data_IF_562219509777
#
_entry.id   IF_562219509777
#
_cell.length_a   1.000
_cell.length_b   1.000
_cell.length_c   1.000
_cell.angle_alpha   90.00
_cell.angle_beta   90.00
_cell.angle_gamma   90.00
#
_symmetry.space_group_name_H-M   'P 1'
#
loop_
_entity.id
_entity.type
_entity.pdbx_description
1 polymer ?
#
# COMPACT_ATOMS: atom_id res chain seq x y z
N UNK A 1 -60.18 -52.15 23.83
CA UNK A 1 -61.05 -52.26 22.33
C UNK A 1 -59.91 -52.22 21.17
N UNK A 2 -59.61 -53.38 20.65
CA UNK A 2 -59.96 -54.22 19.24
C UNK A 2 -60.46 -53.36 18.03
N UNK A 3 -59.61 -53.51 17.26
CA UNK A 3 -58.51 -54.29 16.81
C UNK A 3 -57.44 -54.25 15.86
N UNK A 4 -56.41 -55.54 15.38
CA UNK A 4 -56.06 -55.99 14.49
C UNK A 4 -56.70 -56.10 13.13
N UNK A 5 -55.76 -56.60 11.76
CA UNK A 5 -54.87 -57.19 11.84
C UNK A 5 -53.51 -57.26 11.14
N UNK A 6 -52.43 -58.26 11.07
CA UNK A 6 -51.55 -58.51 10.00
C UNK A 6 -51.71 -59.37 9.65
N UNK A 7 -50.76 -59.63 8.54
CA UNK A 7 -50.12 -60.95 7.98
C UNK A 7 -49.47 -60.84 6.48
N UNK A 8 -48.78 -61.76 6.54
CA UNK A 8 -47.55 -62.50 7.22
C UNK A 8 -46.39 -63.34 6.05
N UNK A 9 -45.76 -63.36 6.10
CA UNK A 9 -44.00 -64.37 4.90
C UNK A 9 -44.27 -65.36 5.54
N UNK A 10 -43.02 -66.88 4.78
CA UNK A 10 -42.23 -66.12 4.00
C UNK A 10 -42.09 -66.52 2.54
N UNK A 11 -41.66 -67.48 1.55
CA UNK A 11 -40.31 -68.41 2.16
C UNK A 11 -39.12 -68.53 0.87
N UNK A 12 -37.67 -69.00 1.31
CA UNK A 12 -36.31 -69.31 0.25
C UNK A 12 -36.46 -70.75 -0.53
N UNK A 13 -35.71 -70.87 -1.52
CA UNK A 13 -34.94 -72.12 -2.05
C UNK A 13 -33.38 -71.49 -2.67
N UNK A 14 -32.70 -72.71 -2.52
CA UNK A 14 -31.28 -72.69 -3.03
C UNK A 14 -31.36 -73.41 -4.59
N UNK A 15 -30.39 -73.18 -5.35
CA UNK A 15 -28.96 -73.53 -5.34
C UNK A 15 -27.82 -73.75 -6.72
N UNK A 16 -27.02 -73.14 -6.54
CA UNK A 16 -25.66 -74.03 -7.87
C UNK A 16 -25.91 -73.47 -8.88
N UNK A 17 -24.68 -72.90 -9.70
CA UNK A 17 -23.27 -73.17 -10.47
C UNK A 17 -23.66 -73.93 -12.11
N UNK A 18 -22.73 -72.97 -12.45
CA UNK A 18 -22.06 -73.79 -13.69
C UNK A 18 -22.57 -73.79 -15.53
N UNK A 19 -21.99 -72.56 -16.09
CA UNK A 19 -20.75 -72.54 -16.69
C UNK A 19 -20.32 -71.62 -17.90
N UNK A 20 -19.31 -71.86 -17.94
CA UNK A 20 -18.37 -70.90 -19.13
C UNK A 20 -18.68 -71.64 -20.24
N UNK A 21 -19.14 -70.46 -21.39
CA UNK A 21 -18.50 -71.20 -22.79
C UNK A 21 -17.77 -69.80 -23.80
N UNK A 22 -16.87 -69.73 -23.97
CA UNK A 22 -15.81 -68.97 -24.70
C UNK A 22 -16.44 -69.10 -26.01
N UNK A 23 -16.53 -67.95 -26.80
CA UNK A 23 -15.75 -67.02 -27.46
C UNK A 23 -16.06 -66.81 -28.77
N UNK A 24 -15.71 -65.60 -29.99
CA UNK A 24 -14.02 -64.43 -29.39
C UNK A 24 -14.50 -63.48 -30.22
N UNK A 25 -13.28 -62.55 -30.03
CA UNK A 25 -13.09 -61.39 -30.51
C UNK A 25 -13.75 -60.36 -31.24
N UNK A 26 -12.39 -59.16 -31.20
CA UNK A 26 -13.11 -57.71 -31.60
C UNK A 26 -14.29 -56.89 -31.55
N UNK A 27 -14.30 -56.03 -30.65
CA UNK A 27 -14.46 -54.76 -31.11
C UNK A 27 -13.44 -54.01 -30.71
N UNK A 28 -12.78 -52.89 -31.67
CA UNK A 28 -11.95 -52.17 -31.32
C UNK A 28 -12.19 -50.45 -30.84
N UNK A 29 -12.57 -50.72 -29.62
CA UNK A 29 -13.58 -49.63 -28.93
C UNK A 29 -13.17 -48.37 -29.05
N UNK A 30 -12.78 -47.52 -30.07
CA UNK A 30 -12.27 -45.96 -30.48
C UNK A 30 -12.74 -44.91 -29.53
N UNK A 31 -12.06 -44.94 -28.00
CA UNK A 31 -11.84 -43.88 -27.00
C UNK A 31 -11.41 -42.69 -28.06
N UNK A 32 -12.85 -42.12 -28.16
CA UNK A 32 -12.52 -40.83 -28.65
C UNK A 32 -12.11 -39.84 -27.39
N UNK A 33 -10.88 -39.69 -27.67
CA UNK A 33 -9.78 -38.61 -26.53
C UNK A 33 -11.04 -37.15 -26.55
N UNK A 34 -11.16 -36.82 -25.40
CA UNK A 34 -11.96 -35.76 -24.96
C UNK A 34 -11.29 -34.74 -25.35
N UNK A 35 -11.04 -33.86 -26.50
CA UNK A 35 -10.18 -32.50 -26.59
C UNK A 35 -9.90 -31.86 -25.48
N UNK A 36 -9.35 -31.58 -24.77
CA UNK A 36 -8.90 -31.06 -23.27
C UNK A 36 -9.75 -29.18 -23.44
N UNK A 37 -10.30 -28.64 -22.83
CA UNK A 37 -10.86 -28.01 -22.84
C UNK A 37 -9.82 -26.74 -22.66
N UNK A 38 -9.74 -25.49 -23.98
CA UNK A 38 -8.77 -24.74 -22.81
C UNK A 38 -9.26 -23.58 -22.23
N UNK A 39 -8.56 -23.30 -21.67
CA UNK A 39 -8.89 -21.98 -20.51
C UNK A 39 -8.90 -20.50 -21.40
N UNK A 40 -9.91 -19.98 -21.00
CA UNK A 40 -9.85 -18.85 -21.67
C UNK A 40 -9.20 -17.30 -20.59
N UNK A 41 -8.61 -16.57 -21.50
CA UNK A 41 -8.13 -15.07 -20.66
C UNK A 41 -9.58 -14.26 -20.55
N UNK A 42 -10.13 -14.53 -19.38
CA UNK A 42 -11.41 -13.41 -19.18
C UNK A 42 -10.82 -12.00 -18.54
N UNK A 43 -10.83 -11.15 -19.44
CA UNK A 43 -10.36 -10.00 -19.01
C UNK A 43 -11.09 -9.40 -17.98
N UNK A 44 -10.37 -8.32 -16.87
CA UNK A 44 -11.55 -7.95 -15.88
C UNK A 44 -11.96 -6.76 -16.73
N UNK A 45 -13.06 -5.65 -16.70
CA UNK A 45 -13.42 -4.50 -16.44
C UNK A 45 -12.28 -3.45 -15.39
N UNK A 46 -11.71 -3.05 -16.16
CA UNK A 46 -10.57 -2.46 -15.32
C UNK A 46 -11.42 -0.38 -14.99
N UNK A 47 -11.48 -0.16 -13.88
CA UNK A 47 -12.01 1.09 -13.83
C UNK A 47 -10.89 2.07 -13.91
N UNK A 48 -11.70 2.91 -14.80
CA UNK A 48 -10.34 3.89 -15.21
C UNK A 48 -9.82 4.96 -14.41
N UNK A 49 -10.28 5.11 -12.97
CA UNK A 49 -9.59 5.71 -11.71
C UNK A 49 -9.37 4.79 -10.86
N UNK A 50 -9.04 3.94 -10.91
CA UNK A 50 -8.02 2.92 -10.36
C UNK A 50 -6.76 2.89 -11.18
N UNK A 51 -5.68 2.46 -10.19
CA UNK A 51 -4.54 2.20 -10.53
C UNK A 51 -3.60 1.70 -11.68
N UNK A 52 -4.93 0.14 -12.31
CA UNK A 52 -4.64 -0.29 -12.88
C UNK A 52 -5.32 0.57 -14.39
N UNK A 53 -6.50 1.65 -14.30
CA UNK A 53 -7.00 2.44 -15.54
C UNK A 53 -5.65 3.47 -15.53
N UNK A 54 -5.07 3.83 -14.60
CA UNK A 54 -4.49 5.13 -14.51
C UNK A 54 -2.69 4.52 -15.58
N UNK A 55 -2.51 3.39 -15.39
CA UNK A 55 -1.91 2.61 -15.65
C UNK A 55 -2.02 2.76 -17.62
N UNK A 56 -3.39 2.57 -17.74
CA UNK A 56 -3.82 2.01 -18.93
C UNK A 56 -3.65 3.27 -19.89
N UNK A 57 -3.69 4.22 -19.29
CA UNK A 57 -3.72 5.91 -19.57
C UNK A 57 -1.85 6.13 -20.11
N UNK A 58 -1.21 5.84 -18.65
CA UNK A 58 0.07 6.02 -18.85
C UNK A 58 0.96 4.96 -20.16
N UNK A 59 0.75 3.75 -20.17
CA UNK A 59 0.65 2.84 -21.58
C UNK A 59 0.25 3.21 -23.01
N UNK A 60 -0.89 4.04 -22.87
CA UNK A 60 -1.14 4.41 -24.48
C UNK A 60 -0.37 6.39 -24.61
N UNK A 61 -0.03 6.74 -23.28
CA UNK A 61 0.92 7.56 -23.55
C UNK A 61 2.56 7.06 -24.08
N UNK A 62 3.13 6.06 -23.67
CA UNK A 62 4.73 5.52 -23.84
C UNK A 62 4.46 5.10 -25.23
N UNK A 63 2.95 4.36 -25.47
CA UNK A 63 2.89 3.65 -27.13
C UNK A 63 3.09 4.90 -28.08
N UNK A 64 2.19 5.98 -27.16
CA UNK A 64 2.50 7.17 -28.55
C UNK A 64 3.89 7.72 -28.76
N UNK A 65 4.43 8.07 -27.60
CA UNK A 65 5.98 8.50 -27.62
C UNK A 65 6.94 7.78 -28.47
N UNK A 66 6.51 6.14 -28.77
CA UNK A 66 7.20 5.19 -29.54
C UNK A 66 6.74 5.34 -30.40
N UNK A 67 5.37 5.55 -30.86
CA UNK A 67 5.03 5.70 -32.29
C UNK A 67 4.31 4.18 -32.78
N UNK A 68 3.97 3.65 -31.40
CA UNK A 68 3.50 2.17 -31.86
C UNK A 68 2.07 2.21 -31.45
N UNK A 69 1.37 0.89 -31.79
CA UNK A 69 -0.20 0.68 -31.45
C UNK A 69 -0.44 -0.55 -30.22
N UNK A 70 -2.07 -0.60 -29.99
CA UNK A 70 -1.89 -1.57 -28.66
C UNK A 70 -1.43 -3.09 -29.36
N UNK A 71 -2.22 -3.14 -30.72
CA UNK A 71 -2.11 -4.55 -31.36
C UNK A 71 -0.48 -4.94 -31.33
N UNK A 72 0.78 -4.00 -31.90
CA UNK A 72 2.14 -4.08 -31.29
C UNK A 72 2.82 -4.01 -30.06
N UNK A 73 2.23 -4.66 -28.76
CA UNK A 73 2.24 -4.66 -28.00
C UNK A 73 1.35 -5.78 -26.84
N UNK A 74 0.03 -6.37 -28.18
CA UNK A 74 -0.86 -7.23 -27.61
C UNK A 74 -0.13 -8.69 -27.14
N UNK A 75 -0.01 -9.14 -25.95
CA UNK A 75 0.73 -10.30 -25.64
C UNK A 75 -0.56 -11.72 -25.78
N UNK A 76 -0.23 -12.55 -26.41
CA UNK A 76 -1.12 -14.23 -26.44
C UNK A 76 -1.07 -14.86 -24.50
N UNK A 77 -1.84 -14.11 -24.34
CA UNK A 77 -2.03 -14.59 -22.63
C UNK A 77 -2.44 -15.78 -22.42
N UNK A 78 -3.81 -16.21 -23.72
CA UNK A 78 -4.51 -17.54 -24.11
C UNK A 78 -3.62 -18.61 -24.03
N UNK A 79 -2.62 -18.28 -24.94
CA UNK A 79 -1.07 -20.07 -25.17
C UNK A 79 -0.48 -19.64 -23.64
N UNK A 80 -0.37 -18.85 -23.05
CA UNK A 80 0.69 -18.95 -21.57
C UNK A 80 -0.26 -19.63 -20.89
N UNK A 81 -1.86 -19.45 -20.85
CA UNK A 81 -2.97 -20.30 -19.54
C UNK A 81 -2.84 -21.49 -20.07
N UNK A 82 -2.47 -22.20 -21.35
CA UNK A 82 -3.14 -23.54 -21.92
C UNK A 82 -1.63 -24.20 -22.21
N UNK A 83 -0.27 -23.83 -21.52
CA UNK A 83 0.94 -24.19 -21.50
C UNK A 83 1.02 -25.80 -20.61
N UNK A 84 2.14 -26.62 -21.13
CA UNK A 84 1.65 -28.37 -20.56
C UNK A 84 2.06 -27.35 -18.88
N UNK A 85 3.05 -27.04 -18.12
CA UNK A 85 2.67 -26.81 -16.80
C UNK A 85 2.46 -24.82 -16.57
N UNK A 86 1.83 -24.41 -15.58
CA UNK A 86 1.67 -23.03 -15.37
C UNK A 86 3.42 -22.16 -14.81
N UNK A 87 4.17 -22.98 -14.41
CA UNK A 87 5.27 -22.75 -13.63
C UNK A 87 6.39 -22.56 -14.64
N UNK A 88 6.57 -23.28 -15.82
CA UNK A 88 7.64 -24.30 -16.05
C UNK A 88 7.94 -24.95 -17.59
N UNK A 89 6.61 -24.88 -18.41
CA UNK A 89 5.96 -24.74 -19.66
C UNK A 89 6.81 -23.85 -20.16
N UNK A 90 6.70 -24.91 -21.98
CA UNK A 90 8.02 -23.92 -22.92
C UNK A 90 7.82 -22.57 -23.29
N UNK A 91 6.29 -22.43 -23.40
CA UNK A 91 5.61 -21.11 -23.74
C UNK A 91 5.69 -20.20 -22.49
N UNK A 92 5.70 -20.59 -21.11
CA UNK A 92 5.51 -19.97 -19.80
C UNK A 92 7.50 -19.59 -19.60
N UNK A 93 8.40 -20.34 -19.99
CA UNK A 93 9.61 -19.86 -20.07
C UNK A 93 10.09 -18.94 -20.61
N UNK A 94 9.35 -19.09 -21.69
CA UNK A 94 9.54 -17.80 -23.39
C UNK A 94 9.39 -16.49 -22.70
N UNK A 95 8.32 -16.17 -22.31
CA UNK A 95 7.63 -15.27 -21.30
C UNK A 95 8.21 -14.90 -20.30
N UNK A 96 8.56 -15.58 -19.50
CA UNK A 96 9.20 -15.13 -18.25
C UNK A 96 10.57 -15.30 -18.17
N UNK A 97 11.09 -14.54 -18.36
CA UNK A 97 12.77 -14.48 -19.01
C UNK A 97 13.36 -13.61 -18.62
N UNK A 98 14.48 -13.87 -18.23
CA UNK A 98 15.35 -12.50 -18.18
C UNK A 98 16.04 -11.87 -19.16
N UNK A 99 15.98 -10.15 -19.18
CA UNK A 99 16.35 -9.54 -20.18
C UNK A 99 16.90 -9.03 -19.67
N UNK A 100 17.95 -8.43 -20.56
CA UNK A 100 19.48 -7.31 -20.39
C UNK A 100 19.34 -6.11 -20.75
N UNK A 101 20.19 -5.03 -20.33
CA UNK A 101 20.21 -3.70 -21.50
C UNK A 101 18.82 -3.45 -21.64
N UNK A 102 17.61 -3.61 -20.55
CA UNK A 102 16.87 -2.52 -20.69
C UNK A 102 16.78 -1.24 -20.96
N UNK A 103 16.15 -0.35 -21.20
CA UNK A 103 16.55 0.97 -21.11
C UNK A 103 14.95 1.58 -20.54
N UNK A 104 15.24 2.44 -19.75
CA UNK A 104 13.58 2.98 -18.72
C UNK A 104 13.45 4.06 -19.44
N UNK A 105 11.84 4.35 -20.22
CA UNK A 105 12.00 5.36 -21.20
C UNK A 105 11.07 6.53 -20.30
N UNK A 106 9.96 5.77 -19.37
CA UNK A 106 9.37 7.28 -18.55
C UNK A 106 9.11 5.92 -17.17
N UNK A 107 8.17 7.22 -16.14
CA UNK A 107 7.79 6.92 -15.27
C UNK A 107 6.46 6.63 -14.42
N UNK A 108 5.70 5.65 -13.81
CA UNK A 108 4.06 5.76 -13.95
C UNK A 108 4.41 7.07 -12.21
N UNK A 109 3.01 7.13 -12.09
CA UNK A 109 2.55 7.85 -11.15
C UNK A 109 2.54 6.77 -10.07
N UNK A 110 2.88 5.76 -9.86
CA UNK A 110 3.22 4.61 -8.30
C UNK A 110 4.71 4.62 -8.62
N UNK A 111 5.34 5.55 -9.17
CA UNK A 111 7.00 5.07 -8.83
C UNK A 111 7.65 3.91 -9.60
N UNK A 112 6.57 3.46 -10.62
CA UNK A 112 7.49 2.31 -11.43
C UNK A 112 7.84 2.95 -12.77
N UNK A 113 9.50 2.29 -13.12
CA UNK A 113 9.62 2.81 -14.53
C UNK A 113 9.10 1.88 -15.62
N UNK A 114 8.69 2.61 -16.87
CA UNK A 114 8.39 1.81 -17.65
C UNK A 114 8.94 1.48 -18.93
N UNK A 115 9.54 0.57 -19.96
CA UNK A 115 10.57 0.37 -20.80
C UNK A 115 9.84 -0.73 -22.01
N UNK A 116 10.26 -0.41 -22.98
CA UNK A 116 9.53 -1.24 -24.00
C UNK A 116 10.80 -2.61 -24.36
N UNK A 117 10.37 -3.38 -24.38
CA UNK A 117 11.30 -4.75 -24.67
C UNK A 117 10.47 -5.75 -25.66
N UNK A 118 11.53 -6.69 -26.86
CA UNK A 118 10.89 -6.98 -27.73
C UNK A 118 10.29 -8.47 -27.13
N UNK A 119 9.06 -9.01 -28.09
CA UNK A 119 8.26 -9.99 -27.53
C UNK A 119 8.71 -11.36 -28.30
N UNK A 120 8.93 -11.99 -27.19
CA UNK A 120 9.63 -13.33 -27.65
C UNK A 120 9.46 -14.45 -27.91
N UNK A 121 8.00 -13.97 -28.78
CA UNK A 121 7.29 -15.26 -29.93
C UNK A 121 7.28 -14.37 -31.35
N UNK A 122 6.90 -13.11 -31.33
CA UNK A 122 6.53 -12.91 -32.74
C UNK A 122 7.22 -11.50 -32.73
N UNK A 123 8.07 -11.17 -32.94
CA UNK A 123 9.38 -10.55 -33.48
C UNK A 123 9.68 -9.49 -34.10
N UNK A 124 8.03 -9.07 -34.44
CA UNK A 124 7.64 -8.18 -34.81
C UNK A 124 6.77 -6.69 -34.12
N UNK A 125 6.47 -7.89 -32.67
CA UNK A 125 5.80 -7.27 -31.48
C UNK A 125 6.68 -6.57 -30.53
N UNK A 126 6.40 -5.47 -29.82
CA UNK A 126 7.16 -5.53 -28.39
C UNK A 126 6.61 -6.10 -27.40
N UNK A 127 6.93 -5.82 -25.97
CA UNK A 127 5.84 -5.59 -24.51
C UNK A 127 6.24 -4.33 -23.80
N UNK A 128 5.09 -3.84 -23.63
CA UNK A 128 5.49 -2.74 -21.99
C UNK A 128 6.23 -3.31 -21.53
N UNK A 129 7.00 -3.04 -20.28
CA UNK A 129 7.31 -3.73 -18.84
C UNK A 129 7.32 -2.90 -18.11
N UNK A 130 6.80 -2.91 -17.21
CA UNK A 130 6.78 -2.62 -15.80
C UNK A 130 7.77 -2.80 -14.88
N UNK A 131 8.73 -1.85 -14.43
CA UNK A 131 10.00 -1.77 -13.40
C UNK A 131 9.81 -1.10 -12.29
N UNK A 132 9.87 -1.72 -11.33
CA UNK A 132 9.84 -1.69 -10.19
C UNK A 132 11.43 -0.74 -9.33
N UNK A 133 11.34 0.32 -9.34
CA UNK A 133 12.48 1.08 -8.94
C UNK A 133 13.70 1.48 -9.76
N UNK A 134 13.31 1.34 -11.15
CA UNK A 134 13.52 1.95 -12.54
C UNK A 134 13.18 3.36 -12.53
N UNK A 135 14.09 4.23 -13.13
CA UNK A 135 14.22 5.17 -13.12
C UNK A 135 14.45 5.88 -14.77
N UNK A 136 14.04 6.72 -15.29
CA UNK A 136 13.78 7.08 -16.45
C UNK A 136 15.51 7.78 -17.19
N UNK A 137 16.21 6.80 -17.96
CA UNK A 137 17.34 6.85 -18.79
C UNK A 137 18.20 5.89 -17.73
N UNK A 138 17.86 5.07 -16.98
CA UNK A 138 18.48 4.08 -16.33
C UNK A 138 18.62 2.93 -17.55
N UNK A 139 19.63 1.97 -17.76
CA UNK A 139 19.75 0.94 -17.87
C UNK A 139 19.70 -0.49 -17.36
N UNK A 140 18.75 -1.62 -17.83
CA UNK A 140 18.95 -2.34 -16.43
C UNK A 140 18.54 -3.88 -16.98
N UNK A 141 19.23 -4.73 -16.13
CA UNK A 141 18.82 -6.29 -16.20
C UNK A 141 17.29 -6.16 -15.28
N UNK A 142 16.73 -7.03 -16.29
CA UNK A 142 15.36 -7.39 -15.43
C UNK A 142 14.79 -8.53 -15.16
N UNK A 143 13.87 -9.41 -13.91
CA UNK A 143 13.34 -10.62 -14.20
C UNK A 143 11.54 -10.31 -15.25
N UNK A 144 11.34 -10.52 -16.47
CA UNK A 144 9.96 -10.91 -16.40
C UNK A 144 9.36 -12.22 -15.60
N UNK A 145 8.04 -11.74 -14.93
CA UNK A 145 7.82 -13.10 -13.63
C UNK A 145 6.38 -13.10 -13.83
N UNK A 146 5.77 -12.18 -15.07
CA UNK A 146 3.66 -12.34 -15.32
C UNK A 146 3.70 -11.34 -16.26
N UNK A 147 2.67 -11.72 -17.44
CA UNK A 147 2.42 -11.54 -18.75
C UNK A 147 1.03 -10.94 -18.44
N UNK A 148 0.37 -9.80 -18.76
CA UNK A 148 -1.09 -9.47 -18.89
C UNK A 148 -1.11 -8.61 -20.93
N UNK A 149 -2.22 -8.56 -21.13
CA UNK A 149 -2.62 -8.66 -22.98
C UNK A 149 -1.62 -7.24 -23.27
N UNK A 150 -1.19 -6.16 -22.81
CA UNK A 150 -1.02 -5.40 -23.06
C UNK A 150 0.18 -4.51 -22.14
N UNK A 151 0.92 -5.49 -21.60
CA UNK A 151 2.35 -5.38 -20.69
C UNK A 151 2.61 -6.68 -19.54
N UNK A 152 4.32 -6.75 -19.40
CA UNK A 152 4.58 -7.61 -18.30
C UNK A 152 5.16 -6.79 -17.19
N UNK A 153 4.91 -8.02 -15.98
CA UNK A 153 5.71 -7.51 -14.55
C UNK A 153 6.58 -7.59 -14.94
N UNK A 154 8.01 -7.04 -13.77
CA UNK A 154 9.22 -7.52 -14.06
C UNK A 154 9.82 -7.37 -12.46
N UNK A 155 10.97 -7.89 -12.09
CA UNK A 155 11.88 -7.77 -11.05
C UNK A 155 13.04 -7.11 -11.52
N UNK A 156 13.54 -6.08 -11.14
CA UNK A 156 14.65 -5.24 -11.40
C UNK A 156 15.90 -6.23 -10.71
N UNK A 157 16.56 -6.53 -11.61
CA UNK A 157 18.18 -7.72 -11.17
C UNK A 157 19.02 -7.01 -10.92
N UNK A 158 19.29 -6.09 -11.56
CA UNK A 158 20.87 -5.15 -11.99
C UNK A 158 20.71 -3.50 -12.48
N UNK A 159 21.58 -2.41 -12.34
CA UNK A 159 21.62 -1.47 -12.66
C UNK A 159 22.77 -1.10 -13.38
N UNK A 160 22.65 -1.59 -15.00
CA UNK A 160 24.01 -1.50 -15.23
C UNK A 160 24.37 0.07 -16.27
N UNK A 161 23.61 0.95 -16.55
CA UNK A 161 23.79 2.07 -16.43
C UNK A 161 22.73 2.84 -15.60
N UNK A 162 23.68 4.47 -14.90
CA UNK A 162 22.85 5.07 -13.84
C UNK A 162 21.95 6.02 -14.38
N UNK A 163 20.69 6.21 -14.50
CA UNK A 163 20.14 7.74 -14.94
C UNK A 163 20.75 8.82 -13.85
N UNK A 164 21.03 10.12 -14.70
CA UNK A 164 21.46 11.37 -14.21
C UNK A 164 20.80 11.43 -12.87
N UNK A 165 19.44 11.08 -12.64
CA UNK A 165 18.52 11.51 -11.48
C UNK A 165 18.72 10.33 -10.53
N UNK A 166 19.50 9.09 -10.93
CA UNK A 166 19.73 8.22 -9.83
C UNK A 166 21.05 8.58 -9.00
N UNK A 167 20.43 8.79 -7.63
CA UNK A 167 21.26 8.98 -6.04
C UNK A 167 21.31 7.73 -5.16
N UNK A 168 21.72 6.55 -5.99
CA UNK A 168 21.19 5.46 -4.55
C UNK A 168 22.09 5.60 -3.49
N UNK A 169 22.85 6.58 -3.14
CA UNK A 169 24.03 7.36 -2.35
C UNK A 169 22.95 8.17 -1.20
N UNK A 170 21.70 8.41 -1.75
CA UNK A 170 20.59 9.11 -0.88
C UNK A 170 20.17 8.45 -0.07
N UNK A 171 19.85 6.87 -0.05
CA UNK A 171 19.19 5.81 0.45
C UNK A 171 19.20 5.18 2.14
N UNK A 172 18.79 5.70 2.72
CA UNK A 172 18.56 5.58 4.37
C UNK A 172 17.95 4.16 4.97
N UNK A 173 16.73 3.75 3.85
CA UNK A 173 16.18 2.77 3.94
C UNK A 173 17.21 1.33 3.83
N UNK A 174 17.40 0.55 5.18
CA UNK A 174 18.16 -0.87 4.76
C UNK A 174 17.44 -1.29 4.10
N UNK A 175 15.95 -1.35 4.24
CA UNK A 175 14.87 -2.12 3.45
C UNK A 175 14.53 -1.51 2.43
N UNK A 176 14.74 -0.21 1.49
CA UNK A 176 15.11 0.18 0.66
C UNK A 176 14.77 -0.44 -0.78
N UNK A 177 13.98 -0.66 -1.42
CA UNK A 177 13.81 -1.54 -2.76
C UNK A 177 12.92 -3.05 -2.09
N UNK A 178 13.08 -3.55 -1.03
CA UNK A 178 12.17 -4.45 -0.64
C UNK A 178 10.74 -4.06 0.05
N UNK A 179 11.20 -2.88 0.87
CA UNK A 179 9.88 -2.61 1.69
C UNK A 179 9.44 -2.06 0.47
N UNK A 180 7.91 -2.19 1.09
CA UNK A 180 6.35 -0.98 0.52
C UNK A 180 6.24 0.08 1.02
N UNK A 181 7.10 0.48 1.91
CA UNK A 181 7.26 1.82 3.20
C UNK A 181 8.19 2.88 2.22
N UNK A 182 9.63 2.54 1.80
CA UNK A 182 9.80 3.56 1.21
C UNK A 182 9.95 3.26 -0.05
N UNK A 183 10.18 4.25 -1.31
CA UNK A 183 9.92 3.98 -2.46
C UNK A 183 10.42 5.00 -3.72
N UNK A 184 11.26 5.79 -2.77
CA UNK A 184 11.62 7.19 -3.83
C UNK A 184 12.92 7.61 -3.19
N UNK A 185 13.91 7.10 -2.19
CA UNK A 185 14.90 7.43 -1.97
C UNK A 185 16.04 7.87 -2.72
N UNK A 186 16.09 7.09 -3.57
CA UNK A 186 17.42 7.13 -4.85
C UNK A 186 17.02 8.46 -5.52
N UNK A 187 15.76 9.32 -5.74
CA UNK A 187 16.09 10.49 -6.03
C UNK A 187 16.09 11.29 -4.82
N UNK A 188 16.76 12.55 -5.31
CA UNK A 188 16.56 13.77 -4.85
C UNK A 188 15.42 14.31 -4.15
N UNK A 189 15.02 15.15 -3.16
CA UNK A 189 14.13 15.41 -2.24
C UNK A 189 12.62 16.46 -3.37
N UNK A 190 13.73 16.78 -4.28
CA UNK A 190 13.26 18.20 -5.18
C UNK A 190 12.79 17.17 -6.72
N UNK A 191 13.85 16.24 -7.06
CA UNK A 191 13.06 15.07 -7.95
C UNK A 191 11.41 14.32 -7.26
N UNK A 192 11.66 14.45 -5.92
CA UNK A 192 10.26 13.49 -5.76
C UNK A 192 9.08 14.80 -5.39
N UNK A 193 9.22 16.19 -5.54
CA UNK A 193 8.49 16.87 -5.41
C UNK A 193 7.85 17.21 -6.96
N UNK A 194 8.77 17.33 -7.82
CA UNK A 194 8.32 17.34 -9.09
C UNK A 194 7.80 15.99 -9.85
N UNK A 195 7.80 15.02 -9.49
CA UNK A 195 7.39 13.58 -9.97
C UNK A 195 5.98 13.87 -9.14
N UNK A 196 5.91 14.53 -8.07
CA UNK A 196 4.75 14.18 -7.29
C UNK A 196 3.49 15.55 -7.75
N UNK A 197 4.17 17.00 -7.90
CA UNK A 197 3.36 17.60 -9.41
C UNK A 197 3.16 17.19 -10.55
N UNK A 198 4.10 15.93 -11.66
CA UNK A 198 4.13 15.49 -12.38
C UNK A 198 2.33 14.62 -12.14
N UNK A 199 2.46 13.78 -11.22
CA UNK A 199 1.43 12.85 -11.27
C UNK A 199 -0.16 13.19 -10.96
N UNK A 200 -0.07 14.72 -10.40
CA UNK A 200 -1.55 15.65 -10.46
C UNK A 200 -1.60 15.86 -11.91
N UNK A 201 -0.69 16.91 -12.27
CA UNK A 201 -0.64 17.44 -13.96
C UNK A 201 -1.11 16.55 -14.85
N UNK A 202 -1.02 14.56 -14.66
CA UNK A 202 -1.19 13.50 -14.93
C UNK A 202 -2.47 13.68 -14.83
N UNK A 203 -2.97 13.55 -13.46
CA UNK A 203 -4.55 13.25 -13.10
C UNK A 203 -5.34 14.32 -13.85
N UNK A 204 -4.90 15.63 -13.95
CA UNK A 204 -6.07 16.15 -14.77
C UNK A 204 -6.18 15.69 -16.56
N UNK A 205 -4.66 15.78 -17.14
CA UNK A 205 -4.77 15.17 -18.55
C UNK A 205 -5.67 13.97 -18.59
N UNK A 206 -5.78 13.04 -18.09
CA UNK A 206 -6.25 11.62 -17.84
C UNK A 206 -8.20 12.06 -17.72
N UNK A 207 -8.51 12.46 -16.53
CA UNK A 207 -9.48 12.42 -16.20
C UNK A 207 -10.39 14.05 -16.50
N UNK A 208 -10.01 15.02 -16.55
CA UNK A 208 -10.11 16.21 -17.35
C UNK A 208 -9.87 16.93 -18.24
N UNK A 209 -9.45 16.08 -19.59
CA UNK A 209 -8.89 16.33 -21.13
C UNK A 209 -9.31 17.54 -21.23
N UNK A 210 -10.56 17.46 -21.37
CA UNK A 210 -11.54 18.95 -21.55
C UNK A 210 -11.02 20.32 -20.86
N UNK A 211 -10.51 20.34 -19.83
CA UNK A 211 -10.37 21.47 -19.01
C UNK A 211 -8.47 21.70 -19.36
N UNK A 212 -7.64 20.75 -20.09
CA UNK A 212 -6.55 20.98 -20.64
C UNK A 212 -6.72 21.34 -21.73
N UNK A 213 -7.64 20.75 -22.92
CA UNK A 213 -7.58 21.45 -23.91
C UNK A 213 -8.73 22.95 -24.23
N UNK A 214 -9.10 22.80 -23.61
CA UNK A 214 -9.50 24.73 -23.40
C UNK A 214 -8.91 25.66 -22.55
N UNK A 215 -7.96 24.75 -21.82
CA UNK A 215 -6.98 25.85 -20.98
C UNK A 215 -7.47 26.61 -20.23
N UNK A 216 -8.48 25.91 -19.36
CA UNK A 216 -9.09 26.23 -17.75
C UNK A 216 -8.98 26.04 -16.68
N UNK A 217 -7.22 25.37 -17.11
CA UNK A 217 -6.70 24.94 -15.84
C UNK A 217 -5.78 26.29 -15.19
N UNK A 218 -5.79 26.37 -13.94
CA UNK A 218 -4.47 27.59 -13.30
C UNK A 218 -3.08 26.74 -13.55
N UNK A 219 -2.05 28.04 -13.78
CA UNK A 219 -0.83 27.22 -13.70
C UNK A 219 -0.68 26.30 -12.27
N UNK A 220 -0.35 24.96 -12.39
CA UNK A 220 0.25 24.05 -11.43
C UNK A 220 1.50 24.58 -10.85
N UNK A 221 1.27 25.41 -9.52
CA UNK A 221 2.23 25.74 -8.65
C UNK A 221 3.05 24.39 -7.98
N UNK A 222 4.83 24.62 -7.71
CA UNK A 222 5.67 23.75 -6.91
C UNK A 222 4.99 23.00 -5.56
N UNK A 223 5.22 21.41 -5.64
CA UNK A 223 4.56 20.52 -4.86
C UNK A 223 5.40 20.94 -3.59
N UNK A 224 4.45 21.40 -2.45
CA UNK A 224 5.03 22.22 -1.10
C UNK A 224 5.65 20.73 -0.46
N UNK A 225 7.32 21.45 0.37
CA UNK A 225 8.04 20.33 1.16
C UNK A 225 7.23 20.12 2.53
N UNK A 226 7.29 18.49 2.86
CA UNK A 226 7.48 18.70 4.49
C UNK A 226 8.18 18.52 5.22
N UNK A 227 8.21 19.75 6.18
CA UNK A 227 9.29 19.57 6.78
C UNK A 227 10.64 19.08 7.36
N UNK A 228 10.22 17.55 7.67
CA UNK A 228 10.85 16.37 7.48
C UNK A 228 10.63 15.69 6.90
N UNK A 229 11.24 15.04 6.28
CA UNK A 229 11.66 14.32 4.83
C UNK A 229 11.84 12.40 5.61
N UNK A 230 12.13 12.14 6.85
CA UNK A 230 12.60 10.71 7.76
C UNK A 230 11.53 11.61 8.98
N UNK A 231 11.60 10.36 10.57
CA UNK A 231 11.03 10.55 11.49
C UNK A 231 9.61 11.28 11.74
N UNK A 232 8.90 11.24 10.82
CA UNK A 232 7.76 12.15 10.69
C UNK A 232 6.28 11.80 10.94
N UNK A 233 6.52 9.73 10.41
CA UNK A 233 5.21 9.34 10.62
C UNK A 233 4.94 8.54 11.91
N UNK A 234 3.35 9.81 11.86
CA UNK A 234 2.94 9.46 13.93
C UNK A 234 2.08 7.87 14.00
N UNK A 235 2.09 7.06 12.72
CA UNK A 235 1.25 5.65 13.07
C UNK A 235 1.50 4.75 11.87
N UNK A 236 2.33 3.15 12.55
CA UNK A 236 2.65 2.72 11.77
C UNK A 236 1.84 1.22 12.15
N UNK A 237 1.86 0.02 11.35
CA UNK A 237 0.75 -0.88 11.75
C UNK A 237 1.63 -2.22 10.77
N UNK A 238 2.93 -2.45 11.42
CA UNK A 238 3.47 -3.77 11.30
C UNK A 238 2.46 -5.12 11.58
N UNK A 239 2.53 -5.88 11.00
CA UNK A 239 1.75 -7.23 10.94
C UNK A 239 2.51 -8.75 10.32
N UNK A 240 2.04 -9.76 10.69
CA UNK A 240 2.62 -11.21 10.06
C UNK A 240 1.60 -11.54 9.68
N UNK A 241 1.75 -13.10 8.48
CA UNK A 241 0.64 -13.59 8.23
C UNK A 241 0.72 -15.03 8.77
N UNK A 242 -0.29 -15.98 9.12
CA UNK A 242 -0.02 -17.06 9.83
C UNK A 242 0.14 -17.60 8.34
N UNK A 243 1.07 -19.14 8.09
CA UNK A 243 1.33 -19.92 7.63
C UNK A 243 -0.12 -20.96 6.98
N UNK A 244 -0.01 -21.12 5.55
CA UNK A 244 -0.42 -21.76 4.59
C UNK A 244 -1.07 -22.93 4.68
N UNK A 245 -2.10 -23.35 5.07
CA UNK A 245 -2.64 -25.15 5.18
C UNK A 245 -1.93 -25.51 6.63
N UNK A 246 -3.30 -26.44 7.40
CA UNK A 246 -3.34 -27.06 8.06
C UNK A 246 -2.23 -26.82 9.40
N UNK A 247 -1.31 -26.20 9.58
CA UNK A 247 -0.80 -25.24 10.93
C UNK A 247 -1.27 -24.70 11.17
N UNK A 248 -2.34 -24.64 12.11
CA UNK A 248 -3.03 -23.53 13.03
C UNK A 248 -1.87 -22.69 13.89
N UNK A 249 -0.87 -23.24 14.18
CA UNK A 249 0.11 -22.76 15.27
C UNK A 249 1.68 -22.21 14.97
N UNK A 250 2.01 -21.36 15.77
CA UNK A 250 3.72 -21.28 14.84
C UNK A 250 4.91 -21.80 15.86
N UNK A 251 5.05 -22.95 14.93
CA UNK A 251 6.56 -23.59 15.22
C UNK A 251 7.73 -22.69 15.28
N UNK A 252 7.85 -21.69 14.59
CA UNK A 252 8.91 -20.88 13.98
C UNK A 252 8.31 -19.53 14.49
N UNK A 253 8.58 -18.52 14.84
CA UNK A 253 8.70 -16.85 14.73
C UNK A 253 8.46 -16.69 13.32
N UNK A 254 7.26 -15.99 12.54
CA UNK A 254 7.15 -15.06 11.23
C UNK A 254 7.73 -14.25 11.42
N UNK A 255 7.67 -13.37 10.02
CA UNK A 255 8.23 -12.37 9.63
C UNK A 255 7.36 -11.13 10.24
N UNK A 256 7.81 -10.38 10.65
CA UNK A 256 6.64 -9.52 11.81
C UNK A 256 6.82 -7.78 10.80
N UNK A 257 5.90 -7.11 9.82
CA UNK A 257 6.43 -5.91 9.46
C UNK A 257 5.81 -5.00 8.38
N UNK A 258 6.42 -4.90 7.01
CA UNK A 258 5.46 -4.08 5.95
C UNK A 258 5.62 -5.79 4.63
N UNK A 259 4.53 -5.47 3.82
CA UNK A 259 4.43 -6.23 2.67
C UNK A 259 5.63 -5.38 2.23
N UNK A 260 6.14 -6.49 1.05
CA UNK A 260 7.57 -6.74 -0.25
C UNK A 260 6.76 -6.32 -1.25
N UNK A 261 7.52 -4.85 -1.82
CA UNK A 261 7.31 -4.42 -3.41
C UNK A 261 8.24 -4.77 -4.58
N UNK A 262 8.07 -6.44 -4.94
CA UNK A 262 9.18 -6.59 -5.95
C UNK A 262 10.25 -7.66 -5.60
N UNK A 263 11.61 -7.94 -5.92
CA UNK A 263 12.46 -9.09 -5.49
C UNK A 263 13.83 -8.64 -5.50
N UNK A 264 14.54 -7.14 -5.51
CA UNK A 264 15.22 -6.52 -5.41
C UNK A 264 16.71 -7.14 -5.37
N UNK A 265 17.24 -7.44 -6.42
CA UNK A 265 18.55 -8.53 -6.89
C UNK A 265 19.28 -7.52 -7.10
N UNK A 266 19.08 -5.90 -7.41
CA UNK A 266 20.24 -4.70 -7.58
C UNK A 266 20.73 -4.30 -6.43
N UNK A 267 20.14 -4.39 -5.33
CA UNK A 267 20.71 -4.29 -3.90
C UNK A 267 20.89 -5.46 -3.08
N UNK A 268 22.38 -5.91 -3.64
CA UNK A 268 22.92 -7.43 -3.24
C UNK A 268 23.12 -7.11 -1.95
N UNK A 269 23.60 -6.06 -0.80
CA UNK A 269 24.16 -5.83 -0.02
C UNK A 269 22.59 -6.13 1.68
N UNK A 270 21.63 -5.56 0.36
CA UNK A 270 20.27 -5.92 1.24
C UNK A 270 19.83 -7.35 1.03
N UNK A 271 20.20 -8.52 0.34
CA UNK A 271 19.71 -9.47 0.01
C UNK A 271 19.02 -10.46 0.93
N UNK A 272 19.84 -10.38 2.11
CA UNK A 272 19.28 -11.38 3.42
C UNK A 272 18.23 -10.45 4.40
N UNK A 273 18.28 -9.43 4.01
CA UNK A 273 17.38 -8.33 5.58
C UNK A 273 16.20 -8.70 4.87
N UNK A 274 15.23 -9.05 6.19
CA UNK A 274 14.38 -9.13 6.41
C UNK A 274 13.56 -10.49 5.88
N UNK A 275 14.27 -11.27 4.94
CA UNK A 275 14.38 -12.33 4.11
C UNK A 275 13.15 -12.11 2.82
N UNK A 276 12.73 -12.83 2.44
CA UNK A 276 11.65 -13.23 0.91
C UNK A 276 10.47 -13.35 0.84
N UNK A 277 9.67 -13.12 2.12
CA UNK A 277 8.09 -13.18 2.27
C UNK A 277 7.13 -12.58 1.52
N UNK A 278 6.36 -12.70 1.69
CA UNK A 278 5.24 -11.79 1.44
C UNK A 278 4.97 -10.91 2.59
N UNK A 279 5.56 -10.45 3.47
CA UNK A 279 5.28 -9.95 4.42
C UNK A 279 7.56 -9.91 4.76
N UNK A 280 7.69 -8.56 4.61
CA UNK A 280 9.22 -8.03 5.20
C UNK A 280 9.53 -7.83 6.94
N UNK A 281 10.21 -8.91 7.49
CA UNK A 281 10.59 -8.44 8.70
C UNK A 281 11.53 -7.44 8.91
N UNK A 282 10.35 -6.40 9.94
CA UNK A 282 11.30 -5.15 10.14
C UNK A 282 11.46 -4.32 11.44
N UNK A 283 13.04 -4.24 11.89
CA UNK A 283 13.37 -3.89 13.49
C UNK A 283 12.94 -2.46 13.53
N UNK A 284 13.21 -1.74 12.56
CA UNK A 284 13.08 -0.34 12.32
C UNK A 284 12.15 0.07 11.01
N UNK A 285 12.00 1.18 11.04
CA UNK A 285 11.64 2.27 10.01
C UNK A 285 11.98 3.90 10.14
N UNK A 286 12.76 4.46 8.81
CA UNK A 286 13.37 5.43 8.94
C UNK A 286 12.23 6.70 8.64
N UNK A 287 11.02 6.39 8.43
CA UNK A 287 9.74 7.03 7.92
C UNK A 287 9.13 7.54 9.54
N UNK A 288 9.31 6.54 10.75
CA UNK A 288 8.74 6.67 11.90
C UNK A 288 8.91 7.45 12.49
N UNK A 289 8.23 7.99 13.38
CA UNK A 289 9.06 9.20 14.77
C UNK A 289 9.37 8.30 15.76
N UNK A 290 10.86 8.84 16.28
CA UNK A 290 11.60 7.81 17.19
C UNK A 290 11.00 6.93 18.58
N UNK A 291 9.68 7.69 19.19
CA UNK A 291 9.18 6.79 19.75
C UNK A 291 8.19 5.68 19.35
N UNK A 292 7.81 6.15 17.96
CA UNK A 292 7.21 4.67 17.52
C UNK A 292 8.36 3.74 16.50
N UNK A 293 9.58 3.93 16.86
CA UNK A 293 10.83 2.61 17.04
C UNK A 293 11.06 1.99 18.45
N UNK A 294 10.88 2.97 20.01
CA UNK A 294 10.88 2.68 20.22
C UNK A 294 10.19 1.49 20.78
N UNK A 295 8.92 1.94 20.62
CA UNK A 295 7.64 0.95 20.54
C UNK A 295 7.51 -0.25 19.66
N UNK A 296 8.30 0.03 18.40
CA UNK A 296 8.30 -1.16 17.51
C UNK A 296 9.32 -2.51 18.12
N UNK A 297 10.29 -2.15 18.91
CA UNK A 297 11.40 -2.88 19.32
C UNK A 297 10.26 -3.40 20.71
N UNK A 298 10.06 -2.51 21.47
CA UNK A 298 8.88 -3.08 22.31
C UNK A 298 8.10 -4.04 22.23
N UNK A 299 7.38 -4.01 21.10
CA UNK A 299 6.30 -4.61 20.32
C UNK A 299 7.27 -6.38 20.21
N UNK A 300 8.27 -5.49 19.41
CA UNK A 300 8.87 -7.33 19.06
C UNK A 300 9.25 -7.72 19.89
N UNK A 301 10.16 -7.31 20.70
CA UNK A 301 10.18 -7.88 22.21
C UNK A 301 8.90 -9.03 22.58
N UNK A 302 7.67 -8.50 22.84
CA UNK A 302 6.76 -9.37 23.51
C UNK A 302 6.83 -10.26 22.40
N UNK A 303 6.53 -9.93 21.04
CA UNK A 303 5.87 -10.95 19.86
C UNK A 303 7.28 -12.18 19.93
N UNK A 304 8.55 -11.91 20.05
CA UNK A 304 9.72 -13.53 20.30
C UNK A 304 9.34 -14.04 21.59
N UNK A 305 8.79 -13.58 22.87
CA UNK A 305 8.07 -14.57 23.59
C UNK A 305 6.97 -14.82 23.55
N UNK A 306 6.07 -14.15 22.94
CA UNK A 306 4.19 -14.43 22.59
C UNK A 306 3.56 -14.85 20.99
N UNK A 307 4.39 -15.08 20.11
CA UNK A 307 4.44 -15.71 18.92
C UNK A 307 3.40 -16.71 18.37
N UNK A 308 3.55 -17.90 19.60
CA UNK A 308 3.00 -19.21 19.79
C UNK A 308 1.43 -19.33 20.26
N UNK A 309 1.31 -18.44 20.63
CA UNK A 309 -0.03 -17.84 20.86
C UNK A 309 -1.08 -17.96 20.64
N UNK A 310 -0.50 -17.07 19.15
CA UNK A 310 -1.23 -16.64 18.05
C UNK A 310 -1.83 -17.51 17.20
N UNK A 311 -3.21 -17.44 17.25
CA UNK A 311 -4.10 -18.42 16.09
C UNK A 311 -4.40 -17.86 14.94
N UNK A 312 -4.12 -16.83 14.52
CA UNK A 312 -4.86 -15.83 13.33
C UNK A 312 -3.51 -14.70 13.37
N UNK A 313 -3.46 -14.21 11.90
CA UNK A 313 -2.05 -13.38 11.61
C UNK A 313 -2.49 -12.01 12.38
N UNK A 314 -1.76 -10.95 12.50
CA UNK A 314 -1.69 -9.83 13.46
C UNK A 314 -1.36 -8.47 12.94
N UNK A 315 -2.19 -7.33 13.03
CA UNK A 315 -1.37 -6.29 12.78
C UNK A 315 -1.64 -5.43 13.93
N UNK A 316 -0.33 -5.35 14.58
CA UNK A 316 0.27 -4.38 15.98
C UNK A 316 -0.25 -2.75 15.24
N UNK A 317 -0.50 -2.12 16.08
CA UNK A 317 -0.94 -0.41 15.87
C UNK A 317 0.38 -0.37 16.87
N UNK A 318 1.25 1.13 15.94
CA UNK A 318 1.25 1.92 16.76
C UNK A 318 1.65 3.44 16.56
N UNK A 319 0.69 4.02 17.17
CA UNK A 319 0.13 5.12 17.25
C UNK A 319 0.92 6.29 18.35
N UNK A 320 1.18 7.55 17.73
CA UNK A 320 2.16 8.38 18.76
C UNK A 320 1.06 8.96 19.54
N UNK A 321 1.38 9.55 20.80
CA UNK A 321 0.30 9.74 21.62
C UNK A 321 1.17 11.84 22.17
N UNK A 322 0.71 12.70 21.96
CA UNK A 322 1.23 14.06 22.60
C UNK A 322 0.81 14.20 24.28
N UNK A 323 1.56 14.49 24.83
CA UNK A 323 1.41 15.42 26.29
C UNK A 323 1.93 16.65 26.26
N UNK A 324 1.29 17.35 26.33
CA UNK A 324 1.82 18.88 26.72
C UNK A 324 2.18 18.62 28.24
N UNK A 325 3.38 18.94 28.41
CA UNK A 325 3.86 18.87 30.00
C UNK A 325 3.82 20.44 30.34
N UNK A 326 3.22 20.21 32.14
CA UNK A 326 3.20 21.11 32.85
C UNK A 326 4.64 21.39 33.78
N UNK A 327 5.52 22.44 33.59
CA UNK A 327 6.62 22.50 34.17
C UNK A 327 7.09 22.38 35.19
N UNK A 328 5.89 22.22 36.29
CA UNK A 328 6.08 22.30 37.52
C UNK A 328 5.64 20.55 37.97
N UNK A 329 5.64 19.89 37.30
CA UNK A 329 5.52 18.33 37.70
C UNK A 329 6.38 17.66 36.87
N UNK A 330 7.11 16.53 37.22
CA UNK A 330 7.78 15.80 36.53
C UNK A 330 7.41 14.63 35.39
N UNK A 331 7.88 14.92 33.79
CA UNK A 331 7.48 14.12 32.71
C UNK A 331 6.54 12.89 33.03
N UNK A 332 7.42 11.87 33.89
CA UNK A 332 6.66 10.47 34.15
C UNK A 332 5.47 10.40 34.73
N UNK A 333 5.24 11.47 35.58
CA UNK A 333 4.15 11.61 35.82
C UNK A 333 2.86 12.07 35.44
N UNK A 334 3.26 12.34 33.98
CA UNK A 334 2.49 12.90 33.14
C UNK A 334 1.48 11.94 32.02
N UNK A 335 2.47 10.94 32.17
CA UNK A 335 2.17 10.02 30.83
C UNK A 335 1.17 8.99 30.83
N UNK A 336 0.32 8.46 29.90
CA UNK A 336 -0.31 7.25 29.92
C UNK A 336 -0.22 5.99 30.11
N UNK A 337 -0.95 5.77 31.08
CA UNK A 337 0.32 4.24 31.78
C UNK A 337 0.08 3.08 30.39
N UNK A 338 -0.68 3.30 29.40
CA UNK A 338 -0.84 2.60 28.28
C UNK A 338 -0.24 3.12 26.99
N UNK A 339 0.95 3.58 27.24
CA UNK A 339 2.17 3.96 27.04
C UNK A 339 3.65 2.58 26.43
N UNK A 340 4.31 2.21 25.40
CA UNK A 340 4.77 1.01 25.28
C UNK A 340 6.00 1.52 26.06
N UNK A 341 6.11 0.20 26.62
CA UNK A 341 6.90 -0.51 27.81
C UNK A 341 8.31 -0.98 27.17
N UNK A 342 9.83 -0.64 27.87
CA UNK A 342 10.89 -1.28 27.94
C UNK A 342 11.34 -2.03 28.25
N UNK A 343 12.20 -2.85 28.23
CA UNK A 343 12.52 -4.27 28.77
C UNK A 343 12.61 -4.56 30.50
N UNK A 344 12.79 -3.02 31.06
CA UNK A 344 12.65 -2.74 32.35
C UNK A 344 11.16 -2.70 32.78
N UNK A 345 10.58 -2.58 31.73
CA UNK A 345 9.02 -2.20 32.50
C UNK A 345 8.77 -0.52 32.46
N UNK A 346 9.78 0.48 32.13
CA UNK A 346 9.41 1.74 31.84
C UNK A 346 8.96 2.55 31.24
N UNK A 347 8.15 3.22 31.02
CA UNK A 347 7.34 3.57 29.84
C UNK A 347 8.66 4.59 29.05
N UNK A 348 7.82 4.08 27.61
CA UNK A 348 9.09 4.36 26.66
C UNK A 348 8.47 5.86 25.95
N UNK A 349 9.11 7.29 25.88
CA UNK A 349 8.97 8.12 24.98
C UNK A 349 9.69 8.96 24.67
N UNK A 350 9.21 10.02 24.12
CA UNK A 350 10.74 11.28 23.98
C UNK A 350 10.04 12.44 23.98
N UNK A 351 10.87 13.51 24.73
CA UNK A 351 10.77 15.03 24.70
C UNK A 351 10.99 15.75 23.51
N UNK A 352 10.20 16.60 23.28
CA UNK A 352 9.87 17.58 22.21
C UNK A 352 9.80 19.06 22.43
N UNK A 353 9.86 20.06 22.05
CA UNK A 353 9.80 21.50 22.15
C UNK A 353 9.33 22.07 21.02
N UNK A 354 8.64 22.85 21.32
CA UNK A 354 7.59 23.86 20.26
C UNK A 354 8.18 25.05 20.79
N UNK A 355 9.01 25.39 19.91
CA UNK A 355 9.76 26.95 20.41
C UNK A 355 8.96 28.22 19.75
N UNK A 356 7.55 27.68 18.99
CA UNK A 356 6.75 28.18 18.06
C UNK A 356 5.75 29.12 19.36
N UNK A 357 5.15 28.12 19.96
CA UNK A 357 4.27 28.22 21.39
C UNK A 357 4.59 28.25 22.61
N UNK A 358 6.07 27.99 22.70
CA UNK A 358 6.75 27.59 23.99
C UNK A 358 6.57 26.63 24.72
N UNK A 359 6.25 25.55 24.49
CA UNK A 359 5.97 24.32 25.02
C UNK A 359 6.69 23.19 25.15
N UNK A 360 6.51 22.23 25.84
CA UNK A 360 7.36 20.99 25.95
C UNK A 360 6.35 19.68 25.65
N UNK A 361 6.59 18.99 25.50
CA UNK A 361 5.16 17.69 24.99
C UNK A 361 6.24 16.49 25.28
N UNK A 362 5.44 15.66 25.40
CA UNK A 362 5.98 14.58 25.70
C UNK A 362 5.27 13.74 24.96
N UNK A 363 6.28 12.40 23.77
CA UNK A 363 5.73 11.73 22.55
C UNK A 363 5.26 10.49 23.41
N UNK A 364 4.84 9.83 23.15
CA UNK A 364 4.42 8.16 23.71
C UNK A 364 3.62 7.53 22.64
N UNK A 365 4.56 6.03 22.71
CA UNK A 365 3.95 5.06 21.93
C UNK A 365 2.74 4.56 22.47
N UNK A 366 1.42 4.72 21.82
CA UNK A 366 0.36 3.78 22.29
C UNK A 366 -0.01 2.34 21.05
N UNK A 367 -0.35 1.30 21.89
CA UNK A 367 -0.58 0.17 20.74
C UNK A 367 -2.34 -0.52 20.89
N UNK A 368 -3.21 0.13 21.92
CA UNK A 368 -4.29 -0.11 21.94
C UNK A 368 -5.33 0.85 21.11
N UNK A 369 -5.97 -0.02 19.67
CA UNK A 369 -6.46 0.91 19.13
C UNK A 369 -7.60 1.32 20.11
N UNK A 370 -8.43 1.22 21.11
CA UNK A 370 -8.98 2.27 21.41
C UNK A 370 -8.90 3.27 22.44
N UNK A 371 -7.83 3.45 22.43
CA UNK A 371 -7.20 4.21 23.55
C UNK A 371 -7.12 5.85 22.84
N UNK A 372 -7.54 6.73 24.03
CA UNK A 372 -8.10 8.29 23.42
C UNK A 372 -6.28 8.93 22.99
N UNK A 373 -5.84 9.52 22.20
CA UNK A 373 -4.62 9.91 21.97
C UNK A 373 -4.66 11.54 21.29
N UNK A 374 -3.82 11.90 21.76
CA UNK A 374 -3.72 13.54 21.26
C UNK A 374 -2.56 13.34 20.65
N UNK A 375 -2.97 14.41 19.51
CA UNK A 375 -2.40 14.85 18.54
C UNK A 375 -2.26 16.40 18.61
N UNK A 376 -1.03 17.33 18.19
CA UNK A 376 -0.72 18.73 18.91
C UNK A 376 -0.68 19.24 17.69
N UNK A 377 -0.82 20.59 17.26
CA UNK A 377 -1.27 21.04 15.46
C UNK A 377 -1.22 22.57 16.04
N UNK A 378 -0.04 23.29 15.90
CA UNK A 378 -0.70 24.84 15.58
C UNK A 378 -0.84 25.21 16.87
N UNK A 379 -0.95 25.31 17.86
CA UNK A 379 -1.30 25.61 19.30
C UNK A 379 -3.11 24.41 19.64
N UNK A 380 -3.34 23.60 18.36
CA UNK A 380 -4.42 22.77 18.94
C UNK A 380 -4.17 21.60 19.20
N UNK A 381 -5.28 21.11 20.39
CA UNK A 381 -5.22 19.53 20.36
C UNK A 381 -6.26 18.85 19.97
N UNK A 382 -5.86 17.71 19.26
CA UNK A 382 -6.55 16.62 18.67
C UNK A 382 -6.85 15.56 19.30
N UNK A 383 -8.34 15.21 19.99
CA UNK A 383 -8.43 13.61 20.57
C UNK A 383 -8.22 13.13 20.03
N UNK A 384 -8.45 11.63 19.88
CA UNK A 384 -9.51 10.75 19.16
C UNK A 384 -8.73 8.95 19.24
N UNK A 385 -9.35 8.24 19.10
CA UNK A 385 -8.76 6.34 19.50
C UNK A 385 -7.72 6.69 18.80
N UNK A 386 -7.15 5.94 18.71
CA UNK A 386 -5.72 5.33 18.24
C UNK A 386 -6.24 4.86 17.22
N UNK A 387 -7.19 3.93 16.95
CA UNK A 387 -7.16 3.08 15.80
C UNK A 387 -7.89 3.90 14.64
N UNK A 388 -8.85 5.04 14.47
CA UNK A 388 -9.37 5.97 13.93
C UNK A 388 -7.66 6.61 12.98
N UNK A 389 -8.66 7.59 12.18
CA UNK A 389 -7.97 8.20 10.75
C UNK A 389 -7.44 9.74 11.76
N UNK A 390 -5.91 10.11 11.64
CA UNK A 390 -5.79 11.39 11.84
C UNK A 390 -4.51 11.05 11.19
N UNK A 391 -4.25 12.49 10.54
CA UNK A 391 -2.72 12.64 9.35
C UNK A 391 -1.21 12.09 10.30
N UNK A 392 -0.95 10.87 9.33
CA UNK A 392 -0.06 10.43 9.51
C UNK A 392 1.23 11.47 9.66
N UNK A 393 1.74 12.40 8.96
CA UNK A 393 2.75 13.58 9.09
C UNK A 393 1.99 15.06 10.19
N UNK A 394 2.13 14.85 11.03
CA UNK A 394 2.28 16.09 12.07
C UNK A 394 2.92 17.44 11.45
N UNK A 395 4.02 17.26 11.03
CA UNK A 395 5.16 17.94 10.77
C UNK A 395 4.31 19.12 9.58
N UNK A 396 4.00 18.76 8.63
CA UNK A 396 3.20 19.24 7.49
C UNK A 396 1.92 20.41 7.77
N UNK A 397 1.30 19.68 8.84
CA UNK A 397 -0.06 20.30 8.80
C UNK A 397 -0.18 21.44 9.37
N UNK A 398 0.52 22.60 10.02
CA UNK A 398 0.70 23.53 9.92
C UNK A 398 1.27 24.76 8.87
N UNK A 399 1.61 23.95 8.06
CA UNK A 399 1.51 24.85 6.45
C UNK A 399 0.30 24.46 5.40
N UNK A 400 -0.75 23.03 6.10
CA UNK A 400 -1.40 22.63 5.04
C UNK A 400 -2.75 23.51 5.64
N UNK A 401 -2.60 23.10 7.04
CA UNK A 401 -4.01 24.02 7.39
C UNK A 401 -3.76 25.74 7.56
N UNK A 402 -2.47 26.33 7.16
CA UNK A 402 -2.81 27.86 6.63
C UNK A 402 -2.90 28.37 5.59
N UNK A 403 -2.86 27.26 4.69
CA UNK A 403 -2.61 27.05 3.03
C UNK A 403 -4.35 27.03 2.84
N UNK A 404 -5.28 26.58 3.60
CA UNK A 404 -6.66 26.27 3.62
C UNK A 404 -7.63 27.61 4.12
N UNK A 405 -6.76 27.92 5.33
CA UNK A 405 -7.35 28.76 5.84
C UNK A 405 -7.10 30.24 4.99
N UNK A 406 -5.79 30.59 4.78
CA UNK A 406 -5.74 31.62 3.82
C UNK A 406 -6.59 31.67 2.56
N UNK A 407 -6.80 30.52 1.70
CA UNK A 407 -7.61 30.60 0.57
C UNK A 407 -9.28 30.91 0.92
N UNK A 408 -9.61 29.86 2.28
CA UNK A 408 -10.64 30.41 2.81
C UNK A 408 -10.88 31.98 3.05
N UNK A 409 -10.21 32.92 3.11
CA UNK A 409 -10.03 34.38 3.41
C UNK A 409 -9.46 34.99 2.22
N UNK A 410 -9.33 34.86 0.94
CA UNK A 410 -8.95 35.12 -0.27
C UNK A 410 -10.08 36.16 -0.32
N UNK A 411 -10.72 37.07 -0.88
CA UNK A 411 -11.37 37.68 -1.81
C UNK A 411 -11.68 36.67 -2.93
N UNK A 412 -12.94 36.26 -3.11
CA UNK A 412 -13.11 35.57 -4.76
C UNK A 412 -13.30 37.23 -5.44
N UNK A 413 -13.42 37.15 -7.13
CA UNK A 413 -12.40 38.07 -7.85
C UNK A 413 -14.24 38.57 -8.53
N UNK A 414 -14.16 39.96 -7.44
CA UNK A 414 -15.52 40.50 -7.79
C UNK A 414 -16.38 40.46 -6.86
N UNK A 415 -16.17 39.87 -5.59
CA UNK A 415 -17.01 39.79 -4.18
C UNK A 415 -16.19 40.63 -3.09
N UNK A 416 -16.52 41.36 -2.28
CA UNK A 416 -16.12 42.00 -1.14
C UNK A 416 -16.51 41.37 -0.07
N UNK A 417 -17.98 40.36 -0.40
CA UNK A 417 -18.26 39.72 0.95
C UNK A 417 -17.48 38.62 1.42
N UNK A 418 -16.96 38.66 2.59
CA UNK A 418 -16.35 37.77 3.47
C UNK A 418 -17.04 36.74 3.81
N UNK A 419 -16.31 35.34 3.71
CA UNK A 419 -17.03 34.00 4.01
C UNK A 419 -17.13 34.34 5.00
N UNK A 420 -18.21 33.67 5.11
CA UNK A 420 -19.58 34.06 6.30
C UNK A 420 -19.31 32.00 6.68
N UNK A 421 -19.32 31.20 6.25
CA UNK A 421 -19.75 29.95 6.04
C UNK A 421 -18.72 29.37 5.90
N UNK A 422 -18.18 28.04 6.39
CA UNK A 422 -17.53 26.76 5.81
C UNK A 422 -17.99 25.27 6.17
N UNK A 423 -18.34 24.61 5.69
CA UNK A 423 -18.68 23.56 5.33
C UNK A 423 -17.27 22.23 5.54
N UNK A 424 -17.29 21.76 6.08
CA UNK A 424 -15.68 20.96 6.49
C UNK A 424 -16.53 19.28 5.64
N UNK A 425 -16.22 18.97 4.83
CA UNK A 425 -17.14 17.53 4.44
C UNK A 425 -16.04 16.21 4.74
N UNK A 426 -16.42 15.49 5.36
CA UNK A 426 -15.01 14.74 5.48
C UNK A 426 -14.37 14.69 6.73
N UNK A 427 -14.85 15.98 7.79
CA UNK A 427 -13.89 16.41 8.81
C UNK A 427 -13.21 15.79 9.44
N UNK A 428 -13.42 14.50 9.74
CA UNK A 428 -12.89 13.23 10.94
C UNK A 428 -13.32 14.16 12.27
N UNK A 429 -12.17 13.88 12.96
CA UNK A 429 -11.48 15.04 14.16
C UNK A 429 -11.65 16.24 14.56
N UNK A 430 -11.96 16.83 13.39
CA UNK A 430 -12.53 18.16 13.17
C UNK A 430 -11.28 18.92 12.70
N UNK A 431 -10.29 18.49 12.02
CA UNK A 431 -8.98 19.07 11.72
C UNK A 431 -8.88 20.29 11.20
N UNK A 432 -9.58 20.98 9.82
CA UNK A 432 -9.98 21.69 9.24
C UNK A 432 -10.79 22.76 9.78
N UNK A 433 -11.87 22.15 9.97
CA UNK A 433 -13.00 22.95 11.06
C UNK A 433 -12.70 23.56 11.92
N UNK A 434 -11.20 23.31 13.07
CA UNK A 434 -11.34 23.71 14.03
C UNK A 434 -9.98 24.87 13.41
N UNK A 435 -9.12 24.40 12.81
CA UNK A 435 -7.34 25.77 12.29
C UNK A 435 -8.13 26.37 11.87
N UNK A 436 -9.23 26.61 10.78
CA UNK A 436 -10.16 27.48 9.70
C UNK A 436 -11.35 28.10 10.60
N UNK A 437 -11.57 27.49 11.94
CA UNK A 437 -12.53 28.43 12.39
C UNK A 437 -12.57 30.09 12.69
N UNK A 438 -11.04 30.58 12.69
CA UNK A 438 -10.89 31.95 13.07
C UNK A 438 -11.02 32.72 11.33
N UNK A 439 -12.11 32.90 11.35
CA UNK A 439 -12.49 33.99 10.66
C UNK A 439 -13.85 33.94 9.19
N UNK A 440 -14.40 32.61 10.26
CA UNK A 440 -15.92 32.91 9.79
C UNK A 440 -17.08 32.77 10.76
N UNK A 441 -17.90 32.99 10.16
CA UNK A 441 -19.20 33.31 11.51
C UNK A 441 -19.85 31.74 12.25
N UNK A 442 -19.62 30.85 11.18
CA UNK A 442 -19.84 29.33 11.54
C UNK A 442 -19.00 28.39 10.82
N UNK A 443 -18.98 27.11 11.29
CA UNK A 443 -18.46 26.26 10.76
C UNK A 443 -19.55 25.00 10.51
N UNK A 444 -19.91 24.05 9.90
CA UNK A 444 -20.52 22.91 9.88
C UNK A 444 -19.69 21.77 9.15
N UNK A 445 -19.28 20.93 10.28
CA UNK A 445 -18.51 19.73 9.89
C UNK A 445 -19.44 18.29 9.44
N UNK A 446 -19.23 17.83 8.37
CA UNK A 446 -20.09 16.25 7.57
C UNK A 446 -18.88 15.47 7.73
N UNK A 447 -19.68 13.94 9.07
CA UNK A 447 -18.53 12.95 8.88
C UNK A 447 -19.73 11.93 9.11
N UNK A 448 -19.13 10.57 8.53
CA UNK A 448 -20.48 9.37 8.88
C UNK A 448 -19.39 8.75 10.00
N UNK A 449 -18.35 8.67 10.78
CA UNK A 449 -17.77 8.22 11.65
C UNK A 449 -18.29 8.95 12.90
N UNK A 450 -19.32 8.09 13.41
CA UNK A 450 -19.79 8.63 14.57
C UNK A 450 -18.75 8.97 15.74
N UNK A 451 -17.72 7.90 15.65
CA UNK A 451 -16.94 8.37 16.93
C UNK A 451 -16.04 9.52 16.90
N UNK A 452 -15.64 9.73 15.23
CA UNK A 452 -15.19 10.92 14.78
C UNK A 452 -15.84 11.94 14.92
N UNK A 453 -17.47 12.14 14.71
CA UNK A 453 -18.03 13.52 14.80
C UNK A 453 -17.89 13.53 16.74
N UNK A 454 -18.02 12.89 17.74
CA UNK A 454 -17.93 12.77 19.03
C UNK A 454 -16.40 13.40 19.37
N UNK A 455 -15.30 12.87 18.55
CA UNK A 455 -14.24 13.61 19.23
C UNK A 455 -14.24 15.20 17.83
N UNK A 456 -14.82 15.38 16.86
CA UNK A 456 -14.55 16.85 16.60
C UNK A 456 -15.69 17.69 17.58
N UNK A 457 -16.85 17.21 18.29
CA UNK A 457 -17.32 18.42 19.49
C UNK A 457 -16.49 18.40 19.90
N UNK A 458 -15.78 17.25 20.94
CA UNK A 458 -15.20 17.31 22.12
C UNK A 458 -13.65 18.14 21.91
N UNK A 459 -13.57 18.26 20.38
CA UNK A 459 -12.18 18.64 20.31
C UNK A 459 -12.39 20.44 20.17
N UNK A 460 -13.40 21.05 19.32
CA UNK A 460 -13.91 21.99 19.42
C UNK A 460 -14.71 22.92 20.41
N UNK A 461 -14.89 22.43 21.46
CA UNK A 461 -14.90 22.81 22.77
C UNK A 461 -13.57 22.91 23.64
N UNK A 462 -12.32 22.66 22.86
CA UNK A 462 -11.10 22.47 23.94
C UNK A 462 -10.63 23.97 23.77
N UNK A 463 -9.86 23.84 25.10
CA UNK A 463 -9.28 25.55 25.32
C UNK A 463 -7.75 25.13 24.32
N UNK A 464 -7.55 26.49 23.76
CA UNK A 464 -6.70 26.80 22.71
C UNK A 464 -5.38 27.74 23.37
N UNK A 465 -4.95 27.36 23.26
CA UNK A 465 -3.13 28.26 23.44
C UNK A 465 -2.94 29.83 22.80
#
# INVERSE_FOLDING_TARGET
MTGSTEMVPPTMKHTVDNKRLSSPLTDSGNRRTKKPKLRKYKAKKVETTSPMGVLEFEVNDLLKSQNLSREQVLNDVTSILNDKSSTDGPIVLQYHREVKNVKVLEITSNGNGLALIDNPVVTEKKQVVIIPFGLPGDVVNIKVFKTHPYYVESDLLDVVEKSPIRRDDLIRDKYFGKSSGSQLEFLTYDDQLELKRKTIMNAYKFFAPRLVAEKLLPPFDTTVASPLRFGYRTKITPHFDMPKRKQKELSVRPPLGFGQKGRPQWRKDTLDIGGHGSILDIDECVLATEVLNKGLTNERRKFEQEFKNYKKGATFLLRENTTILDPSKPTLEQLTEEASRDENGDISYVEVEDKKNNVRLAKTCVTNPRQIVTEYVDGYTFNFSAGEFFQNNNSILPIVTKYVRDNLQAPAKGDDNKTKFLVDAYCGSGLFSICSSKGVDKVIGVEISADSVSFAEKNSKGKWC
#
